data_IF_772020402273
#
_entry.id   IF_772020402273
#
_cell.length_a   1.000
_cell.length_b   1.000
_cell.length_c   1.000
_cell.angle_alpha   90.00
_cell.angle_beta   90.00
_cell.angle_gamma   90.00
#
_symmetry.space_group_name_H-M   'P 1'
#
loop_
_entity.id
_entity.type
_entity.pdbx_description
1 polymer ?
#
# COMPACT_ATOMS: atom_id res chain seq x y z
N UNK A 1 9.67 7.49 28.23
CA UNK A 1 8.83 8.43 27.96
C UNK A 1 8.51 8.64 26.64
N UNK A 2 7.10 7.88 26.40
CA UNK A 2 6.80 8.29 24.65
C UNK A 2 6.33 9.35 24.14
N UNK A 3 7.20 10.15 23.23
CA UNK A 3 7.72 11.01 22.61
C UNK A 3 6.05 11.49 21.85
N UNK A 4 5.13 11.12 22.06
CA UNK A 4 3.91 11.50 21.50
C UNK A 4 3.77 11.68 19.71
N UNK A 5 4.98 11.34 19.54
CA UNK A 5 5.11 11.38 17.96
C UNK A 5 4.13 10.75 16.67
N UNK A 6 3.02 9.10 17.12
CA UNK A 6 2.69 8.50 16.26
C UNK A 6 1.55 9.18 15.73
N UNK A 7 1.10 10.01 16.67
CA UNK A 7 -0.56 10.55 15.89
C UNK A 7 -0.08 11.45 14.93
N UNK A 8 1.19 11.80 15.21
CA UNK A 8 1.45 13.50 14.58
C UNK A 8 2.30 12.64 13.05
N UNK A 9 2.85 11.79 13.01
CA UNK A 9 3.24 10.74 11.80
C UNK A 9 1.34 10.46 11.07
N UNK A 10 1.18 9.75 11.64
CA UNK A 10 -0.56 9.33 11.29
C UNK A 10 -1.33 10.74 10.70
N UNK A 11 -1.57 11.86 11.00
CA UNK A 11 -2.33 12.73 10.93
C UNK A 11 -1.21 13.32 9.39
N UNK A 12 0.26 13.60 9.32
CA UNK A 12 0.67 13.77 8.48
C UNK A 12 0.12 12.77 6.68
N UNK A 13 0.26 11.57 7.11
CA UNK A 13 0.47 10.85 6.40
C UNK A 13 -1.17 10.98 5.99
N UNK A 14 -1.98 10.96 6.63
CA UNK A 14 -3.70 11.17 6.54
C UNK A 14 -3.71 12.11 5.58
N UNK A 15 -3.11 13.51 5.50
CA UNK A 15 -2.88 14.70 4.82
C UNK A 15 -2.38 14.51 3.42
N UNK A 16 -1.45 13.68 3.55
CA UNK A 16 -0.74 13.69 2.08
C UNK A 16 -1.63 12.66 0.97
N UNK A 17 -1.76 11.40 1.61
CA UNK A 17 -3.24 10.90 0.80
C UNK A 17 -4.49 10.87 0.41
N UNK A 18 -4.68 12.56 0.87
CA UNK A 18 -6.23 12.60 0.67
C UNK A 18 -6.99 12.00 2.22
N UNK A 19 -6.81 11.30 2.77
CA UNK A 19 -7.31 10.82 3.61
C UNK A 19 -8.04 11.35 4.86
N UNK A 20 -8.79 11.17 5.63
CA UNK A 20 -9.31 12.42 6.77
C UNK A 20 -9.19 11.28 7.80
N UNK A 21 -8.32 11.89 8.81
CA UNK A 21 -8.13 11.29 10.71
C UNK A 21 -9.31 11.35 11.42
N UNK A 22 -10.07 10.57 11.80
CA UNK A 22 -11.28 11.26 12.89
C UNK A 22 -10.76 10.19 14.42
N UNK A 23 -11.28 11.14 15.34
CA UNK A 23 -11.13 10.63 16.64
C UNK A 23 -11.98 10.75 17.75
N UNK A 24 -12.59 9.65 18.03
CA UNK A 24 -13.39 9.49 19.76
C UNK A 24 -13.54 9.15 20.54
N UNK A 25 -13.13 9.74 21.56
CA UNK A 25 -12.89 8.91 22.73
C UNK A 25 -13.60 9.37 23.92
N UNK A 26 -13.53 8.75 25.01
CA UNK A 26 -14.68 9.38 26.38
C UNK A 26 -13.75 8.50 27.42
N UNK A 27 -13.62 9.09 28.44
CA UNK A 27 -13.25 8.84 29.90
C UNK A 27 -13.66 7.13 30.25
N UNK A 28 -13.30 6.50 30.44
CA UNK A 28 -13.47 5.24 31.31
C UNK A 28 -14.10 4.08 29.92
N UNK A 29 -14.24 4.68 28.81
CA UNK A 29 -14.57 4.05 27.78
C UNK A 29 -13.59 3.58 26.84
N UNK A 30 -12.54 4.20 25.91
CA UNK A 30 -11.60 3.94 25.89
C UNK A 30 -11.30 5.11 24.52
N UNK A 31 -11.33 4.85 23.17
CA UNK A 31 -10.76 5.58 21.86
C UNK A 31 -10.76 4.88 20.58
N UNK A 32 -11.42 5.64 19.77
CA UNK A 32 -11.62 5.19 18.60
C UNK A 32 -10.90 6.01 17.32
N UNK A 33 -10.16 5.51 16.86
CA UNK A 33 -9.46 6.14 15.46
C UNK A 33 -9.78 5.48 14.39
N UNK A 34 -9.97 6.49 13.50
CA UNK A 34 -10.86 6.07 12.03
C UNK A 34 -10.01 7.11 10.93
N UNK A 35 -9.91 6.20 9.92
CA UNK A 35 -9.11 7.01 8.46
C UNK A 35 -10.41 6.96 7.34
N UNK A 36 -11.05 7.97 6.84
CA UNK A 36 -12.18 8.30 5.68
C UNK A 36 -10.79 8.26 4.71
N UNK A 37 -11.03 7.03 3.54
CA UNK A 37 -10.42 6.97 2.20
C UNK A 37 -10.70 7.58 1.13
N UNK A 38 -10.22 8.61 0.43
CA UNK A 38 -10.29 8.74 -0.63
C UNK A 38 -11.23 7.66 -1.84
N UNK A 39 -11.95 7.09 -1.80
CA UNK A 39 -12.16 6.05 -2.86
C UNK A 39 -12.26 6.33 -4.37
N UNK A 40 -11.20 6.34 -4.71
CA UNK A 40 -11.10 6.30 -6.99
C UNK A 40 -12.04 5.44 -7.63
N UNK A 41 -13.43 4.99 -7.75
CA UNK A 41 -13.35 4.63 -8.31
C UNK A 41 -13.57 4.41 -10.18
N UNK A 42 -12.43 4.80 -10.41
CA UNK A 42 -12.22 4.76 -11.81
C UNK A 42 -11.11 3.40 -12.20
N UNK A 43 -10.61 3.04 -10.82
CA UNK A 43 -9.59 1.57 -11.28
C UNK A 43 -10.32 0.62 -10.83
N UNK A 44 -11.59 0.33 -10.90
CA UNK A 44 -12.78 -1.18 -10.77
C UNK A 44 -12.54 -1.56 -12.17
N UNK A 45 -12.86 -0.57 -13.13
CA UNK A 45 -13.06 -0.87 -14.40
C UNK A 45 -11.52 -1.76 -15.34
N UNK A 46 -10.23 -1.29 -14.75
CA UNK A 46 -8.89 -1.41 -15.24
C UNK A 46 -8.93 -3.15 -14.89
N UNK A 47 -9.18 -3.27 -13.49
CA UNK A 47 -8.97 -4.15 -12.72
C UNK A 47 -9.84 -5.89 -13.94
N UNK A 48 -10.89 -5.70 -13.91
CA UNK A 48 -11.77 -6.66 -14.32
C UNK A 48 -11.14 -6.53 -15.69
N UNK A 49 -11.32 -5.82 -16.54
CA UNK A 49 -10.51 -5.58 -18.10
C UNK A 49 -8.84 -6.42 -18.15
N UNK A 50 -8.10 -6.81 -17.31
CA UNK A 50 -6.97 -7.62 -17.13
C UNK A 50 -7.26 -8.83 -17.04
N UNK A 51 -8.51 -9.60 -17.10
CA UNK A 51 -8.15 -11.13 -16.74
C UNK A 51 -8.33 -11.58 -18.54
N UNK A 52 -6.62 -12.07 -18.68
CA UNK A 52 -6.70 -13.07 -19.43
C UNK A 52 -5.76 -12.65 -21.42
N UNK A 53 -4.83 -12.90 -21.23
CA UNK A 53 -4.45 -14.36 -21.33
C UNK A 53 -4.05 -15.44 -20.66
N UNK A 54 -4.73 -16.82 -20.83
CA UNK A 54 -3.25 -17.98 -20.07
C UNK A 54 -2.47 -17.69 -21.27
N UNK A 55 -0.93 -17.04 -20.51
CA UNK A 55 0.50 -16.94 -20.18
C UNK A 55 1.05 -18.15 -20.16
N UNK A 56 1.56 -19.40 -20.34
CA UNK A 56 2.22 -20.45 -19.56
C UNK A 56 3.53 -19.50 -18.61
N UNK A 57 3.58 -18.39 -19.45
CA UNK A 57 5.01 -17.85 -18.95
C UNK A 57 4.34 -16.66 -18.03
N UNK A 58 3.52 -16.62 -16.85
CA UNK A 58 3.20 -15.80 -15.89
C UNK A 58 4.00 -14.02 -16.09
N UNK A 59 3.50 -13.56 -15.71
CA UNK A 59 4.50 -12.03 -15.61
C UNK A 59 4.58 -11.73 -14.06
N UNK A 60 5.86 -11.41 -14.01
CA UNK A 60 6.25 -10.98 -12.02
C UNK A 60 6.28 -9.19 -12.30
N UNK A 61 6.03 -9.17 -10.86
CA UNK A 61 6.31 -7.42 -10.79
C UNK A 61 6.93 -7.47 -9.32
N UNK A 62 8.30 -7.27 -9.43
CA UNK A 62 9.08 -6.93 -8.63
C UNK A 62 9.24 -5.52 -7.70
N UNK A 63 9.11 -5.19 -6.79
CA UNK A 63 8.96 -4.33 -5.78
C UNK A 63 9.79 -3.93 -4.70
N UNK A 64 11.42 -4.06 -5.21
CA UNK A 64 12.89 -4.02 -4.62
C UNK A 64 12.96 -2.63 -4.53
N UNK A 65 13.18 -2.26 -3.20
CA UNK A 65 13.97 -0.14 -2.95
C UNK A 65 15.68 -0.48 -2.98
N UNK A 66 16.46 -1.76 -2.88
CA UNK A 66 17.44 -1.97 -2.45
C UNK A 66 18.31 -2.63 -4.10
N UNK A 67 19.05 -1.51 -4.53
CA UNK A 67 19.30 -1.83 -5.52
C UNK A 67 20.51 -3.03 -6.08
N UNK A 68 20.86 -3.43 -4.98
CA UNK A 68 21.66 -4.52 -4.87
C UNK A 68 20.47 -5.94 -4.86
N UNK A 69 19.83 -5.95 -4.08
CA UNK A 69 19.07 -7.28 -4.28
C UNK A 69 18.09 -7.36 -4.99
N UNK A 70 17.66 -6.37 -5.92
CA UNK A 70 16.93 -6.09 -7.11
C UNK A 70 17.76 -6.80 -7.85
N UNK A 71 19.46 -6.51 -8.10
CA UNK A 71 20.16 -7.14 -9.33
C UNK A 71 20.32 -8.55 -8.80
N UNK A 72 20.33 -8.87 -7.80
CA UNK A 72 20.02 -10.60 -7.16
C UNK A 72 19.04 -11.19 -7.89
N UNK A 73 17.61 -10.67 -7.88
CA UNK A 73 16.16 -11.39 -8.53
C UNK A 73 15.96 -10.94 -10.08
N UNK A 74 16.82 -10.09 -10.63
CA UNK A 74 16.89 -10.37 -12.02
C UNK A 74 17.72 -11.31 -12.87
N UNK A 75 18.69 -11.59 -12.04
CA UNK A 75 19.57 -12.87 -12.82
C UNK A 75 18.91 -14.01 -12.20
N UNK A 76 18.10 -14.21 -11.21
CA UNK A 76 17.28 -15.61 -10.94
C UNK A 76 15.97 -15.33 -11.89
N UNK A 77 15.98 -14.12 -11.95
CA UNK A 77 13.95 -14.32 -12.88
C UNK A 77 14.37 -14.24 -14.50
N UNK A 78 15.21 -13.86 -15.13
CA UNK A 78 15.39 -13.89 -16.38
C UNK A 78 15.83 -15.28 -16.51
N UNK A 79 16.39 -15.92 -16.25
CA UNK A 79 16.95 -17.58 -16.45
C UNK A 79 15.76 -18.50 -16.80
N UNK A 80 14.82 -17.87 -15.99
CA UNK A 80 13.14 -18.61 -16.25
C UNK A 80 12.28 -18.29 -17.04
N UNK A 81 12.73 -17.17 -17.69
CA UNK A 81 12.14 -17.11 -19.12
C UNK A 81 10.85 -15.78 -18.96
N UNK A 82 10.91 -15.03 -17.19
CA UNK A 82 10.30 -14.23 -17.30
C UNK A 82 10.57 -12.92 -16.81
#
# INVERSE_FOLDING_TARGET
MGLGIGLAIVSRLARLIGAELQVSSRLGHGSRFSLLLPLDRTTVADIAAKSAPDDPGGRILLIEDNAIVRQGYELLLTPLGI
#
